data_IF_282108286595
#
_entry.id   IF_282108286595
#
_cell.length_a   1.000
_cell.length_b   1.000
_cell.length_c   1.000
_cell.angle_alpha   90.00
_cell.angle_beta   90.00
_cell.angle_gamma   90.00
#
_symmetry.space_group_name_H-M   'P 1'
#
loop_
_entity.id
_entity.type
_entity.pdbx_description
1 polymer ?
#
# COMPACT_ATOMS: atom_id res chain seq x y z
N UNK A 1 21.33 -14.79 46.83
CA UNK A 1 22.46 -14.62 45.98
C UNK A 1 21.99 -13.68 44.99
N UNK A 2 22.51 -12.69 44.42
CA UNK A 2 23.86 -11.91 43.92
C UNK A 2 23.83 -12.53 42.42
N UNK A 3 23.05 -11.28 41.47
CA UNK A 3 23.92 -10.01 40.78
C UNK A 3 22.79 -9.39 40.13
N UNK A 4 22.51 -7.87 40.56
CA UNK A 4 23.17 -6.65 40.07
C UNK A 4 24.15 -6.77 38.57
N UNK A 5 23.52 -6.06 37.61
CA UNK A 5 23.87 -5.40 36.92
C UNK A 5 23.19 -4.32 36.26
N UNK A 6 23.63 -3.27 36.71
CA UNK A 6 23.26 -2.20 36.37
C UNK A 6 24.30 -1.36 35.47
N UNK A 7 23.54 -0.98 33.66
CA UNK A 7 24.50 -0.48 32.55
C UNK A 7 23.97 0.90 32.35
N UNK A 8 24.09 2.11 33.16
CA UNK A 8 23.84 3.23 33.02
C UNK A 8 24.30 3.35 31.11
N UNK A 9 23.12 3.73 30.12
CA UNK A 9 23.61 4.87 28.94
C UNK A 9 23.02 5.77 29.20
N UNK A 10 23.61 7.11 29.42
CA UNK A 10 23.90 8.33 29.73
C UNK A 10 24.48 9.06 27.93
N UNK A 11 24.16 9.31 26.74
CA UNK A 11 24.24 10.01 25.49
C UNK A 11 23.00 9.71 24.76
N UNK A 12 23.03 11.31 24.02
CA UNK A 12 23.74 12.90 24.17
C UNK A 12 21.98 13.14 23.33
N UNK A 13 21.27 14.23 24.01
CA UNK A 13 20.80 15.47 22.98
C UNK A 13 21.73 16.35 22.07
N UNK A 14 21.51 15.74 21.43
CA UNK A 14 22.32 16.83 20.17
C UNK A 14 21.55 18.06 19.55
N UNK A 15 21.71 19.10 20.47
CA UNK A 15 21.30 20.79 19.92
C UNK A 15 21.55 21.14 18.98
N UNK A 16 20.95 21.03 17.86
CA UNK A 16 21.18 21.97 16.65
C UNK A 16 21.24 23.13 16.92
N UNK A 17 22.33 23.56 16.32
CA UNK A 17 23.16 25.07 16.17
C UNK A 17 21.81 26.04 15.26
N UNK A 18 21.05 26.87 16.36
CA UNK A 18 19.97 28.19 15.61
C UNK A 18 21.25 28.81 14.43
N UNK A 19 21.29 28.83 13.50
CA UNK A 19 21.69 29.91 12.64
C UNK A 19 21.08 31.00 12.73
N UNK A 20 21.80 32.50 12.80
CA UNK A 20 21.18 33.31 12.85
C UNK A 20 21.16 34.22 11.39
N UNK A 21 19.85 34.48 10.65
CA UNK A 21 19.80 34.33 9.31
C UNK A 21 19.72 36.46 9.26
N UNK A 22 20.78 36.76 8.61
CA UNK A 22 20.91 38.23 8.51
C UNK A 22 20.48 38.56 8.09
N UNK A 23 19.67 39.77 8.06
CA UNK A 23 18.34 40.56 7.39
C UNK A 23 19.86 41.34 6.21
N UNK A 24 19.54 41.22 4.97
CA UNK A 24 19.53 41.88 4.18
C UNK A 24 18.68 42.63 3.43
N UNK A 25 18.80 44.01 3.62
CA UNK A 25 18.51 45.04 3.52
C UNK A 25 17.25 45.09 2.21
N UNK A 26 15.76 44.99 2.27
CA UNK A 26 15.31 45.59 1.02
C UNK A 26 14.96 46.86 0.28
N UNK A 27 15.17 46.43 -1.13
CA UNK A 27 15.36 47.70 -1.78
C UNK A 27 13.38 48.18 -2.02
N UNK A 28 13.12 48.51 -2.04
CA UNK A 28 11.20 48.81 -2.02
C UNK A 28 11.32 49.39 -3.38
N UNK A 29 10.57 48.07 -3.86
CA UNK A 29 9.75 48.45 -5.37
C UNK A 29 8.78 48.22 -5.16
N UNK A 30 7.83 48.57 -6.14
CA UNK A 30 6.52 49.05 -6.10
C UNK A 30 5.97 47.76 -6.14
N UNK A 31 5.17 48.12 -4.65
CA UNK A 31 3.88 46.52 -4.42
C UNK A 31 2.96 46.88 -5.69
N UNK A 32 2.78 45.71 -6.11
CA UNK A 32 1.59 45.21 -7.05
C UNK A 32 0.87 44.29 -6.00
N UNK A 33 -0.10 45.29 -5.20
CA UNK A 33 -0.77 44.19 -4.22
C UNK A 33 -1.65 43.22 -5.28
N UNK A 34 -1.07 42.39 -5.50
CA UNK A 34 -1.81 40.92 -5.66
C UNK A 34 -2.30 40.25 -4.08
N UNK A 35 -3.87 40.51 -3.85
CA UNK A 35 -4.13 40.00 -2.74
C UNK A 35 -4.15 38.16 -3.06
N UNK A 36 -3.04 38.05 -2.36
CA UNK A 36 -2.94 36.40 -2.04
C UNK A 36 -4.47 35.98 -1.49
N UNK A 37 -4.94 35.38 -2.13
CA UNK A 37 -5.98 34.63 -1.93
C UNK A 37 -5.68 33.51 -1.17
N UNK A 38 -5.99 33.82 0.28
CA UNK A 38 -5.79 32.93 1.48
C UNK A 38 -6.00 31.46 0.99
N UNK A 39 -5.11 30.41 1.28
CA UNK A 39 -5.12 29.15 1.16
C UNK A 39 -6.59 28.93 1.13
N UNK A 40 -6.95 27.71 0.40
CA UNK A 40 -8.03 27.77 0.33
C UNK A 40 -8.11 26.36 1.67
N UNK A 41 -9.24 26.24 2.38
CA UNK A 41 -9.72 25.35 3.03
C UNK A 41 -9.39 23.61 2.49
N UNK A 42 -9.25 22.82 2.95
CA UNK A 42 -9.05 21.80 2.18
C UNK A 42 -10.73 20.94 2.71
N UNK A 43 -11.26 20.75 1.71
CA UNK A 43 -12.48 20.38 2.08
C UNK A 43 -12.72 18.50 1.05
N UNK A 44 -12.61 17.42 3.09
CA UNK A 44 -13.01 16.24 2.59
C UNK A 44 -14.05 15.40 1.60
N UNK A 45 -15.33 16.31 1.40
CA UNK A 45 -16.46 16.05 0.56
C UNK A 45 -15.59 16.38 -0.99
N UNK A 46 -15.33 16.84 -1.04
CA UNK A 46 -14.48 17.06 -2.93
C UNK A 46 -13.26 16.07 -3.13
N UNK A 47 -12.70 16.26 -2.22
CA UNK A 47 -11.18 15.31 -2.02
C UNK A 47 -12.37 13.63 -2.39
N UNK A 48 -13.01 13.20 -1.81
CA UNK A 48 -13.68 12.15 -1.38
C UNK A 48 -14.26 11.55 -2.67
N UNK A 49 -14.81 12.86 -3.55
CA UNK A 49 -15.57 12.73 -4.89
C UNK A 49 -14.51 12.64 -5.92
N UNK A 50 -13.30 13.17 -5.53
CA UNK A 50 -12.13 13.00 -6.56
C UNK A 50 -12.00 11.80 -6.87
N UNK A 51 -11.40 11.11 -5.49
CA UNK A 51 -10.83 10.05 -5.29
C UNK A 51 -11.90 8.52 -5.98
N UNK A 52 -13.25 8.48 -6.03
CA UNK A 52 -13.95 7.73 -6.04
C UNK A 52 -14.38 7.72 -8.04
N UNK A 53 -14.03 9.11 -8.17
CA UNK A 53 -14.09 9.05 -9.86
C UNK A 53 -12.82 8.27 -10.18
N UNK A 54 -11.98 8.36 -10.06
CA UNK A 54 -10.25 7.95 -10.22
C UNK A 54 -10.63 6.38 -10.33
N UNK A 55 -10.94 5.78 -8.99
CA UNK A 55 -11.06 4.38 -8.77
C UNK A 55 -12.31 3.91 -9.68
N UNK A 56 -13.39 4.64 -10.04
CA UNK A 56 -14.34 4.24 -10.85
C UNK A 56 -13.74 4.40 -12.82
N UNK A 57 -12.67 4.60 -12.69
CA UNK A 57 -11.84 4.50 -14.03
C UNK A 57 -10.50 3.86 -13.73
N UNK A 58 -10.25 3.75 -12.71
CA UNK A 58 -9.01 2.67 -12.53
C UNK A 58 -8.48 3.18 -13.35
N UNK A 59 -7.81 4.64 -12.42
CA UNK A 59 -6.70 5.31 -12.45
C UNK A 59 -5.71 5.20 -11.29
N UNK A 60 -5.36 3.72 -10.78
CA UNK A 60 -4.51 3.38 -9.86
C UNK A 60 -3.21 4.38 -9.33
N UNK A 61 -2.70 4.72 -10.64
CA UNK A 61 -1.66 5.85 -10.20
C UNK A 61 -1.79 7.05 -10.00
N UNK A 62 -2.52 7.54 -10.56
CA UNK A 62 -3.10 9.44 -10.31
C UNK A 62 -3.91 8.83 -8.54
N UNK A 63 -4.16 8.17 -8.33
CA UNK A 63 -4.56 7.51 -6.99
C UNK A 63 -3.63 7.75 -6.14
N UNK A 64 -3.08 6.95 -6.22
CA UNK A 64 -1.43 6.79 -5.43
C UNK A 64 -0.49 7.59 -5.41
N UNK A 65 -0.16 8.82 -6.19
CA UNK A 65 0.04 10.29 -6.10
C UNK A 65 -0.37 10.82 -4.95
N UNK A 66 -1.46 11.15 -5.55
CA UNK A 66 -2.50 11.99 -4.37
C UNK A 66 -2.70 11.45 -2.79
N UNK A 67 -2.80 9.91 -2.34
CA UNK A 67 -2.17 9.31 -1.74
C UNK A 67 -0.91 9.71 -0.66
N UNK A 68 0.39 9.37 -1.72
CA UNK A 68 1.37 8.96 -1.47
C UNK A 68 2.24 10.56 -0.66
N UNK A 69 1.55 11.81 -1.29
CA UNK A 69 1.71 13.10 -1.11
C UNK A 69 1.07 14.04 -0.63
N UNK A 70 0.06 13.63 0.56
CA UNK A 70 -0.95 14.74 1.30
C UNK A 70 0.04 16.15 1.59
N UNK A 71 -0.83 17.12 0.51
CA UNK A 71 -0.13 18.30 0.96
C UNK A 71 -0.45 19.15 2.34
N UNK A 72 -1.22 17.83 3.10
CA UNK A 72 -1.84 18.68 4.78
C UNK A 72 -2.32 17.29 5.71
N UNK A 73 -1.99 17.43 6.83
CA UNK A 73 -2.33 16.70 7.67
C UNK A 73 -4.08 16.03 7.45
N UNK A 74 -4.59 17.38 7.40
CA UNK A 74 -6.29 16.93 6.85
C UNK A 74 -6.45 15.71 6.13
N UNK A 75 -5.52 16.43 4.75
CA UNK A 75 -5.65 15.65 3.67
C UNK A 75 -5.34 13.80 3.79
N UNK A 76 -4.20 14.02 4.07
CA UNK A 76 -3.97 12.53 4.76
C UNK A 76 -4.68 11.63 5.81
N UNK A 77 -4.73 12.32 6.78
CA UNK A 77 -6.36 12.33 7.44
C UNK A 77 -7.49 11.37 6.75
N UNK A 78 -7.93 12.56 5.73
CA UNK A 78 -8.65 11.98 4.95
C UNK A 78 -8.65 10.95 3.80
N UNK A 79 -7.26 10.70 3.37
CA UNK A 79 -6.78 9.59 2.37
C UNK A 79 -7.05 8.32 3.52
N UNK A 80 -6.68 8.73 4.33
CA UNK A 80 -6.19 7.41 5.48
C UNK A 80 -7.91 6.97 5.80
N UNK A 81 -8.92 7.53 5.84
CA UNK A 81 -10.37 7.08 6.38
C UNK A 81 -11.04 6.58 4.99
N UNK A 82 -10.68 7.80 3.71
CA UNK A 82 -11.41 7.05 2.18
C UNK A 82 -10.65 5.29 2.30
N UNK A 83 -9.34 5.33 2.25
CA UNK A 83 -8.48 4.05 2.37
C UNK A 83 -9.10 2.84 3.32
N UNK A 84 -9.62 3.19 4.65
CA UNK A 84 -10.55 2.69 5.16
C UNK A 84 -11.20 2.24 4.88
N UNK A 85 -12.41 3.00 4.06
CA UNK A 85 -13.41 2.31 3.40
C UNK A 85 -13.54 1.50 2.70
N UNK A 86 -12.62 1.82 1.77
CA UNK A 86 -12.06 0.89 0.41
C UNK A 86 -11.97 -0.71 0.83
N UNK A 87 -10.86 -0.56 1.75
CA UNK A 87 -10.39 -1.99 3.00
C UNK A 87 -11.73 -2.87 3.23
N UNK A 88 -12.76 -1.78 3.82
CA UNK A 88 -13.67 -2.44 4.62
C UNK A 88 -14.81 -2.69 3.71
N UNK A 89 -14.85 -2.12 2.46
CA UNK A 89 -16.12 -2.63 1.33
C UNK A 89 -15.81 -3.74 0.45
N UNK A 90 -14.09 -3.84 0.05
CA UNK A 90 -14.25 -4.80 -0.35
C UNK A 90 -13.83 -4.28 -1.81
N UNK A 91 -12.73 -2.75 -2.06
CA UNK A 91 -12.53 -2.74 -3.14
C UNK A 91 -11.02 -3.22 -3.47
N UNK A 92 -10.16 -3.20 -4.83
CA UNK A 92 -9.30 -3.74 -5.14
C UNK A 92 -8.35 -4.28 -4.51
N UNK A 93 -7.93 -5.34 -4.48
CA UNK A 93 -6.38 -5.36 -3.23
C UNK A 93 -5.49 -4.34 -3.46
N UNK A 94 -5.43 -3.38 -4.38
CA UNK A 94 -4.62 -2.28 -4.12
C UNK A 94 -4.95 -0.94 -3.23
N UNK A 95 -6.13 -1.34 -2.90
CA UNK A 95 -6.42 0.08 -1.81
C UNK A 95 -5.98 -0.88 -0.11
N UNK A 96 -5.83 -2.11 -0.33
CA UNK A 96 -5.89 -2.57 0.91
C UNK A 96 -4.14 -2.52 1.14
N UNK A 97 -3.28 -2.21 -0.15
CA UNK A 97 -1.98 -2.38 0.26
C UNK A 97 -2.10 -1.16 0.44
N UNK A 98 -2.45 0.13 -0.44
CA UNK A 98 -2.37 1.42 -0.03
C UNK A 98 -3.13 1.80 1.73
N UNK A 99 -3.58 1.06 1.99
CA UNK A 99 -4.14 1.23 3.34
C UNK A 99 -2.91 1.19 4.51
N UNK A 100 -2.66 -0.26 4.28
CA UNK A 100 -1.61 -0.65 4.79
C UNK A 100 -0.10 0.26 4.85
N UNK A 101 0.49 0.66 4.02
CA UNK A 101 1.39 1.82 3.58
C UNK A 101 1.36 2.59 4.05
N UNK A 102 0.16 3.33 4.15
CA UNK A 102 -0.29 4.69 4.79
C UNK A 102 -0.21 4.57 6.17
N UNK A 103 -0.90 3.80 6.79
CA UNK A 103 -0.77 3.05 8.20
C UNK A 103 0.15 3.04 8.70
N UNK A 104 1.33 1.97 8.18
CA UNK A 104 2.63 1.95 8.97
C UNK A 104 3.44 3.00 8.60
N UNK A 105 3.03 4.08 7.41
CA UNK A 105 4.02 5.40 7.71
C UNK A 105 3.75 6.23 8.61
N UNK A 106 2.36 6.48 9.31
CA UNK A 106 1.58 6.62 10.37
C UNK A 106 2.07 5.98 11.77
N UNK A 107 2.05 4.82 11.94
CA UNK A 107 2.20 4.13 13.18
C UNK A 107 3.96 4.28 13.10
N UNK A 108 4.82 5.10 12.63
CA UNK A 108 6.37 5.35 12.46
C UNK A 108 6.33 6.83 13.14
N UNK A 109 5.12 7.50 12.86
CA UNK A 109 5.24 8.98 13.41
C UNK A 109 4.60 9.19 14.65
N UNK A 110 3.92 8.05 15.29
CA UNK A 110 3.22 7.68 16.76
C UNK A 110 3.66 7.00 17.59
N UNK A 111 4.48 7.47 18.40
CA UNK A 111 5.47 6.76 19.36
C UNK A 111 4.49 5.65 20.55
N UNK A 112 4.88 4.60 20.99
CA UNK A 112 3.89 3.51 22.04
C UNK A 112 3.18 2.82 21.16
N UNK A 113 2.11 2.53 22.58
CA UNK A 113 0.83 1.39 22.13
C UNK A 113 0.12 1.91 20.96
N UNK A 114 -0.17 3.09 20.81
CA UNK A 114 -0.69 3.60 19.86
C UNK A 114 -0.09 3.34 18.20
N UNK A 115 0.98 3.88 17.84
CA UNK A 115 1.87 3.02 16.99
C UNK A 115 1.55 1.82 16.61
N UNK A 116 1.78 0.88 17.62
CA UNK A 116 1.89 -0.69 17.37
C UNK A 116 0.71 -1.42 17.24
N UNK A 117 -0.76 -0.43 17.58
CA UNK A 117 -2.08 -0.85 17.04
C UNK A 117 -2.57 -0.32 15.71
N UNK A 118 -1.84 0.50 15.20
CA UNK A 118 -1.55 0.94 13.81
C UNK A 118 -1.13 -0.18 13.04
N UNK A 119 0.43 -0.41 13.27
CA UNK A 119 1.21 -1.47 12.89
C UNK A 119 0.72 -3.00 12.87
N UNK A 120 -0.27 -3.03 13.77
CA UNK A 120 -1.40 -4.30 13.75
C UNK A 120 -2.07 -4.62 12.66
N UNK A 121 -3.27 -3.24 12.40
CA UNK A 121 -4.00 -2.60 11.45
C UNK A 121 -3.24 -2.76 10.06
N UNK A 122 -2.09 -2.20 10.19
CA UNK A 122 -1.17 -2.22 8.89
C UNK A 122 -0.87 -3.73 8.24
N UNK A 123 -0.58 -4.44 9.10
CA UNK A 123 -0.49 -6.01 9.07
C UNK A 123 -0.99 -6.58 8.54
N UNK A 124 -2.84 -6.63 9.14
CA UNK A 124 -4.25 -7.09 8.51
C UNK A 124 -4.51 -6.61 7.15
N UNK A 125 -3.90 -5.26 7.02
CA UNK A 125 -4.63 -4.67 5.97
C UNK A 125 -3.93 -5.38 4.25
N UNK A 126 -1.75 -5.43 4.57
CA UNK A 126 -1.25 -6.44 3.54
C UNK A 126 -1.59 -7.80 3.35
N UNK A 127 -1.72 -8.69 4.73
CA UNK A 127 -2.15 -9.65 4.53
C UNK A 127 -3.40 -10.22 3.61
N UNK A 128 -4.43 -9.20 4.05
CA UNK A 128 -5.91 -9.46 2.98
C UNK A 128 -5.30 -8.77 1.69
N UNK A 129 -4.22 -7.84 1.29
CA UNK A 129 -3.77 -7.45 0.22
C UNK A 129 -3.29 -8.75 -0.53
N UNK A 130 -2.39 -9.67 0.11
CA UNK A 130 -1.70 -10.80 -0.33
C UNK A 130 -2.66 -11.85 -1.04
N UNK A 131 -3.54 -12.05 0.47
CA UNK A 131 -4.74 -13.36 0.01
C UNK A 131 -5.30 -12.61 -1.26
N UNK A 132 -5.81 -11.93 -1.32
CA UNK A 132 -6.95 -11.23 -2.44
C UNK A 132 -6.07 -11.22 -4.08
N UNK A 133 -4.89 -10.58 -3.64
CA UNK A 133 -4.63 -10.46 -5.37
C UNK A 133 -4.15 -12.05 -5.48
N UNK A 134 -3.61 -13.14 -5.04
CA UNK A 134 -3.43 -14.29 -5.05
C UNK A 134 -4.45 -14.80 -6.24
N UNK A 135 -5.38 -14.63 -5.32
CA UNK A 135 -7.30 -15.14 -5.95
C UNK A 135 -7.47 -14.32 -7.00
N UNK A 136 -7.58 -12.91 -7.06
CA UNK A 136 -8.07 -12.35 -8.07
C UNK A 136 -6.78 -12.26 -9.48
N UNK A 137 -5.68 -12.02 -9.35
CA UNK A 137 -4.72 -12.57 -10.18
C UNK A 137 -5.04 -13.90 -11.18
N UNK A 138 -5.95 -14.66 -10.55
CA UNK A 138 -6.79 -16.02 -11.66
C UNK A 138 -7.42 -15.12 -12.95
N UNK A 139 -7.77 -13.85 -12.91
CA UNK A 139 -8.40 -13.38 -13.74
C UNK A 139 -7.64 -12.76 -14.99
N UNK A 140 -6.11 -13.15 -14.77
CA UNK A 140 -5.62 -12.52 -15.58
C UNK A 140 -5.16 -14.12 -16.94
N UNK A 141 -5.22 -13.44 -18.19
CA UNK A 141 -4.95 -14.66 -18.91
C UNK A 141 -3.92 -14.82 -19.66
N UNK A 142 -2.73 -13.28 -19.32
CA UNK A 142 -1.53 -14.21 -19.05
C UNK A 142 -1.10 -14.61 -17.92
N UNK A 143 -0.57 -15.43 -17.91
CA UNK A 143 -0.42 -16.45 -16.82
C UNK A 143 0.76 -15.78 -16.01
N UNK A 144 1.44 -15.33 -16.97
CA UNK A 144 2.56 -14.61 -16.32
C UNK A 144 2.97 -13.70 -15.19
N UNK A 145 1.53 -12.70 -15.22
CA UNK A 145 1.32 -11.54 -14.40
C UNK A 145 0.78 -11.80 -13.07
N UNK A 146 0.23 -12.98 -13.20
CA UNK A 146 -0.27 -13.78 -11.89
C UNK A 146 0.24 -13.70 -10.63
N UNK A 147 1.80 -13.48 -10.65
CA UNK A 147 2.89 -13.65 -9.04
C UNK A 147 3.01 -12.58 -9.34
N UNK A 148 3.33 -11.40 -9.91
CA UNK A 148 3.59 -10.23 -9.95
C UNK A 148 3.26 -9.28 -8.53
N UNK A 149 2.18 -9.07 -8.45
CA UNK A 149 1.41 -8.89 -7.19
C UNK A 149 1.54 -9.05 -5.89
N UNK A 150 1.22 -10.26 -5.81
CA UNK A 150 1.01 -11.20 -4.47
C UNK A 150 3.00 -11.37 -3.88
N UNK A 151 3.68 -11.05 -5.06
CA UNK A 151 5.06 -11.18 -4.87
C UNK A 151 5.77 -9.98 -4.02
N UNK A 152 4.95 -8.96 -5.27
CA UNK A 152 5.45 -7.76 -4.90
C UNK A 152 5.08 -7.34 -3.02
N UNK A 153 3.85 -7.68 -2.91
CA UNK A 153 3.25 -7.35 -1.63
C UNK A 153 4.04 -8.22 -0.66
N UNK A 154 4.19 -9.13 -0.97
CA UNK A 154 5.19 -10.05 0.21
C UNK A 154 6.44 -9.42 0.30
N UNK A 155 6.70 -8.93 -0.77
CA UNK A 155 8.01 -8.05 -0.64
C UNK A 155 8.32 -6.99 0.08
N UNK A 156 6.87 -6.06 0.00
CA UNK A 156 6.85 -4.79 0.82
C UNK A 156 6.25 -5.21 2.43
N UNK A 157 5.88 -6.14 2.54
CA UNK A 157 5.85 -6.94 4.35
C UNK A 157 6.84 -6.98 4.84
N UNK A 158 7.75 -7.45 4.08
CA UNK A 158 9.47 -7.74 4.62
C UNK A 158 9.79 -6.29 4.93
N UNK A 159 9.76 -5.78 3.61
CA UNK A 159 10.50 -4.38 4.05
C UNK A 159 10.12 -3.27 5.09
N UNK A 160 8.84 -3.65 5.60
CA UNK A 160 8.00 -2.20 6.37
C UNK A 160 8.51 -3.24 7.84
N UNK A 161 9.08 -4.15 8.21
CA UNK A 161 9.20 -4.93 9.08
C UNK A 161 7.77 -4.95 9.98
N UNK A 162 6.85 -5.15 8.84
CA UNK A 162 5.13 -5.66 9.96
C UNK A 162 5.18 -6.87 10.50
N UNK A 163 5.99 -8.19 10.20
CA UNK A 163 6.00 -9.47 10.63
C UNK A 163 6.82 -9.16 11.96
N UNK A 164 7.23 -7.90 12.22
CA UNK A 164 7.97 -8.51 13.48
C UNK A 164 7.44 -8.10 15.02
N UNK A 165 5.73 -8.30 14.55
CA UNK A 165 5.11 -7.76 15.76
C UNK A 165 5.11 -9.02 16.67
N UNK A 166 4.76 -8.77 17.99
CA UNK A 166 4.31 -10.14 18.66
C UNK A 166 3.50 -11.06 18.14
N UNK A 167 3.22 -12.11 18.68
CA UNK A 167 2.83 -13.11 17.94
C UNK A 167 1.02 -13.10 18.41
N UNK A 168 0.66 -12.32 19.20
CA UNK A 168 -0.39 -11.35 19.50
C UNK A 168 -1.39 -10.98 18.55
N UNK A 169 -0.86 -10.05 18.27
CA UNK A 169 -0.99 -8.92 17.23
C UNK A 169 -0.71 -9.94 15.66
N UNK A 170 0.19 -10.76 15.52
CA UNK A 170 0.23 -11.24 14.20
C UNK A 170 -1.10 -12.34 14.13
N UNK A 171 -1.30 -12.54 15.32
CA UNK A 171 -2.56 -13.79 15.08
C UNK A 171 -4.14 -13.00 14.38
N UNK A 172 -4.08 -11.76 15.65
CA UNK A 172 -5.04 -10.81 15.18
C UNK A 172 -5.04 -10.45 13.81
N UNK A 173 -4.11 -9.69 13.42
CA UNK A 173 -4.02 -9.37 12.23
C UNK A 173 -4.24 -10.97 10.93
N UNK A 174 -3.95 -11.70 11.18
CA UNK A 174 -4.56 -12.88 10.25
C UNK A 174 -6.28 -13.66 10.51
N UNK A 175 -6.56 -13.24 11.35
CA UNK A 175 -8.07 -13.23 11.90
C UNK A 175 -8.70 -12.47 11.26
N UNK A 176 -8.14 -10.77 11.36
CA UNK A 176 -8.95 -9.87 10.81
C UNK A 176 -8.71 -9.99 9.09
N UNK A 177 -7.87 -10.28 8.62
CA UNK A 177 -7.04 -10.53 7.08
C UNK A 177 -8.66 -11.30 6.46
N UNK A 178 -8.32 -12.80 6.98
CA UNK A 178 -9.06 -14.04 6.75
C UNK A 178 -10.83 -13.40 6.97
N UNK A 179 -10.97 -12.68 7.84
CA UNK A 179 -12.62 -12.51 8.13
C UNK A 179 -13.05 -11.50 6.96
N UNK A 180 -12.05 -10.33 6.59
CA UNK A 180 -11.89 -9.46 5.71
C UNK A 180 -12.52 -10.14 3.87
N UNK A 181 -11.24 -11.34 4.17
CA UNK A 181 -11.38 -12.05 2.83
C UNK A 181 -12.61 -12.64 2.48
N UNK A 182 -13.00 -12.96 3.51
CA UNK A 182 -14.52 -13.99 3.49
C UNK A 182 -15.88 -12.77 3.00
N UNK A 183 -15.98 -11.70 3.98
CA UNK A 183 -16.84 -10.70 3.68
C UNK A 183 -17.08 -9.93 2.31
N UNK A 184 -15.77 -9.19 1.75
CA UNK A 184 -15.46 -9.07 0.52
C UNK A 184 -15.33 -9.73 -0.88
N UNK A 185 -15.30 -10.72 -0.52
CA UNK A 185 -15.31 -11.77 -1.96
C UNK A 185 -16.14 -11.41 -3.17
N UNK A 186 -17.75 -11.55 -2.54
CA UNK A 186 -18.82 -11.36 -3.73
C UNK A 186 -18.66 -10.10 -4.31
N UNK A 187 -17.91 -8.90 -3.92
CA UNK A 187 -18.17 -7.75 -4.23
C UNK A 187 -16.69 -7.65 -5.35
N UNK A 188 -15.40 -8.19 -4.68
CA UNK A 188 -14.08 -7.88 -5.52
C UNK A 188 -14.30 -9.34 -6.94
N UNK A 189 -14.92 -10.25 -6.53
CA UNK A 189 -15.70 -11.09 -7.75
C UNK A 189 -15.91 -10.39 -9.15
N UNK A 190 -16.63 -9.32 -8.84
CA UNK A 190 -17.01 -8.52 -9.63
C UNK A 190 -16.39 -7.35 -10.45
N UNK A 191 -15.48 -7.01 -9.82
CA UNK A 191 -14.77 -5.55 -10.12
C UNK A 191 -13.56 -6.27 -11.16
N UNK A 192 -13.35 -5.34 -12.23
CA UNK A 192 -12.21 -5.44 -13.18
C UNK A 192 -11.11 -4.88 -13.11
N UNK A 193 -10.42 -5.53 -12.44
CA UNK A 193 -9.34 -4.75 -12.01
C UNK A 193 -7.52 -5.69 -12.85
N UNK A 194 -8.08 -5.74 -13.99
CA UNK A 194 -7.40 -6.10 -14.60
C UNK A 194 -5.97 -5.17 -15.17
N UNK A 195 -6.36 -3.84 -15.03
CA UNK A 195 -5.27 -3.06 -15.34
C UNK A 195 -4.63 -2.67 -14.27
N UNK A 196 -5.05 -3.26 -13.29
CA UNK A 196 -3.79 -3.52 -12.10
C UNK A 196 -2.86 -4.62 -11.51
N UNK A 197 -3.94 -5.74 -11.77
CA UNK A 197 -3.29 -6.86 -11.41
C UNK A 197 -2.68 -7.89 -12.57
N UNK A 198 -2.95 -7.73 -13.83
CA UNK A 198 -2.42 -8.16 -14.53
C UNK A 198 -1.27 -7.45 -15.64
N UNK A 199 -0.69 -6.36 -14.73
CA UNK A 199 0.64 -5.45 -15.34
C UNK A 199 2.12 -6.69 -15.02
N UNK A 200 2.60 -5.68 -15.96
CA UNK A 200 3.91 -6.52 -16.08
C UNK A 200 4.54 -8.09 -16.54
N UNK A 201 2.93 -8.66 -17.08
CA UNK A 201 3.32 -9.83 -17.54
C UNK A 201 4.20 -9.79 -19.09
N UNK A 202 4.33 -11.05 -19.43
CA UNK A 202 5.03 -10.91 -20.69
C UNK A 202 3.69 -10.51 -21.95
N UNK A 203 3.01 -10.40 -22.24
CA UNK A 203 1.89 -9.78 -23.01
C UNK A 203 2.57 -8.61 -22.96
N UNK A 204 2.08 -7.97 -21.86
CA UNK A 204 2.58 -6.59 -21.80
C UNK A 204 3.89 -5.96 -22.28
N UNK A 205 5.00 -6.87 -21.43
CA UNK A 205 6.21 -6.96 -21.87
C UNK A 205 6.77 -6.97 -23.50
N UNK A 206 6.34 -7.82 -24.39
CA UNK A 206 6.02 -8.32 -25.43
C UNK A 206 5.21 -6.68 -26.50
N UNK A 207 3.92 -6.78 -26.11
CA UNK A 207 3.53 -5.25 -26.51
C UNK A 207 4.55 -4.07 -26.58
N UNK A 208 5.20 -3.81 -25.35
CA UNK A 208 5.98 -2.26 -24.99
C UNK A 208 7.54 -2.50 -25.66
N UNK A 209 8.11 -3.91 -25.87
CA UNK A 209 9.34 -3.95 -26.55
C UNK A 209 9.03 -3.72 -28.10
N UNK A 210 7.49 -3.94 -28.57
CA UNK A 210 7.46 -3.81 -29.99
C UNK A 210 7.27 -2.31 -30.81
N UNK A 211 6.01 -1.32 -29.48
CA UNK A 211 5.46 -0.37 -30.03
C UNK A 211 6.51 0.96 -28.84
N UNK A 212 7.17 0.58 -28.53
CA UNK A 212 7.45 1.55 -27.21
C UNK A 212 9.31 1.45 -27.52
N UNK A 213 9.40 2.32 -27.20
CA UNK A 213 11.31 2.54 -27.05
C UNK A 213 11.50 2.21 -25.81
N UNK A 214 12.52 1.31 -25.23
CA UNK A 214 12.79 1.02 -23.90
C UNK A 214 13.59 2.08 -23.37
N UNK A 215 13.34 2.57 -22.14
CA UNK A 215 13.93 3.74 -21.70
C UNK A 215 14.93 3.21 -20.76
N UNK A 216 16.29 3.53 -20.69
CA UNK A 216 16.99 3.13 -19.81
C UNK A 216 16.57 4.00 -18.37
N UNK A 217 16.97 3.19 -17.35
CA UNK A 217 16.84 3.98 -15.69
C UNK A 217 18.00 3.73 -15.82
N UNK A 218 18.48 3.84 -14.38
CA UNK A 218 19.12 3.95 -13.20
C UNK A 218 19.12 2.75 -12.34
N UNK A 219 20.37 2.05 -12.71
CA UNK A 219 20.72 0.34 -12.64
C UNK A 219 20.49 0.54 -11.00
N UNK A 220 19.58 -0.64 -10.01
CA UNK A 220 19.47 -0.39 -9.09
C UNK A 220 20.51 -0.71 -8.12
N UNK A 221 20.72 -0.30 -6.96
CA UNK A 221 22.55 -0.15 -5.97
C UNK A 221 22.29 -2.03 -5.86
N UNK A 222 23.91 -2.07 -5.80
CA UNK A 222 24.33 -4.14 -5.99
C UNK A 222 23.72 -4.95 -7.35
N UNK A 223 23.48 -4.06 -8.31
CA UNK A 223 23.44 -4.60 -9.72
C UNK A 223 24.35 -4.13 -10.76
N UNK A 224 24.56 -4.59 -11.65
CA UNK A 224 25.85 -4.79 -12.49
C UNK A 224 25.03 -4.62 -13.69
N UNK A 225 25.29 -3.68 -14.69
CA UNK A 225 24.51 -3.28 -15.97
C UNK A 225 23.78 -2.74 -16.20
N UNK A 226 23.09 -2.34 -17.31
CA UNK A 226 22.21 -1.33 -17.77
C UNK A 226 20.70 -1.92 -17.37
N UNK A 227 19.75 -1.08 -16.99
CA UNK A 227 18.42 -1.38 -16.90
C UNK A 227 17.51 -1.00 -17.52
N UNK A 228 16.64 -1.49 -18.01
CA UNK A 228 15.79 -0.79 -19.17
C UNK A 228 14.05 -0.69 -18.48
N UNK A 229 13.44 -0.11 -18.55
CA UNK A 229 11.76 -0.03 -18.13
C UNK A 229 11.31 0.31 -20.13
N UNK A 230 10.36 -1.18 -19.83
CA UNK A 230 9.54 -1.33 -20.78
C UNK A 230 8.29 -0.81 -20.66
N UNK A 231 6.99 0.19 -20.92
CA UNK A 231 6.09 -0.07 -20.81
C UNK A 231 5.12 -0.01 -22.27
N UNK A 232 3.95 -1.03 -21.78
CA UNK A 232 3.11 -1.10 -22.74
C UNK A 232 2.33 0.13 -23.63
N UNK A 233 2.26 0.46 -24.36
CA UNK A 233 1.66 1.32 -25.50
C UNK A 233 0.31 1.81 -24.34
N UNK A 234 -0.59 3.42 -24.65
CA UNK A 234 -1.42 3.21 -23.98
C UNK A 234 -2.43 3.28 -23.91
N UNK A 235 -2.98 2.46 -24.85
CA UNK A 235 -3.93 1.81 -25.62
C UNK A 235 -4.11 0.17 -25.36
N UNK A 236 -3.03 -0.30 -24.68
CA UNK A 236 -2.60 -1.84 -24.55
C UNK A 236 -3.98 -1.81 -23.25
N UNK A 237 -4.74 -3.09 -23.60
CA UNK A 237 -5.46 -3.44 -22.55
C UNK A 237 -5.24 -4.57 -22.57
N UNK A 238 -5.12 -5.28 -20.90
CA UNK A 238 -4.88 -6.11 -19.90
C UNK A 238 -6.21 -7.21 -20.11
N UNK A 239 -6.26 -8.25 -20.48
CA UNK A 239 -7.02 -9.66 -20.93
C UNK A 239 -7.53 -10.00 -19.63
N UNK A 240 -8.69 -10.14 -19.34
CA UNK A 240 -9.62 -10.66 -18.40
C UNK A 240 -9.91 -12.00 -18.50
N UNK A 241 -9.77 -12.92 -18.56
CA UNK A 241 -10.83 -13.96 -18.23
C UNK A 241 -11.99 -14.17 -18.10
N UNK A 242 -13.15 -14.69 -18.61
CA UNK A 242 -14.04 -14.91 -18.40
C UNK A 242 -14.19 -15.39 -16.89
N UNK A 243 -15.80 -15.01 -16.10
CA UNK A 243 -15.52 -15.80 -14.78
C UNK A 243 -16.20 -16.77 -14.53
N UNK A 244 -16.11 -17.64 -15.62
CA UNK A 244 -16.51 -19.01 -15.46
C UNK A 244 -15.13 -20.05 -15.41
N UNK A 245 -14.50 -19.21 -15.99
CA UNK A 245 -12.73 -19.84 -15.94
C UNK A 245 -11.78 -19.22 -15.20
N UNK A 246 -12.13 -18.62 -14.52
CA UNK A 246 -11.41 -17.87 -13.26
C UNK A 246 -11.76 -18.24 -11.41
N UNK A 247 -12.92 -17.86 -11.61
CA UNK A 247 -13.74 -18.07 -9.97
C UNK A 247 -13.76 -19.58 -9.25
N UNK A 248 -13.53 -20.36 -10.29
CA UNK A 248 -13.26 -21.74 -9.54
C UNK A 248 -11.85 -21.91 -9.10
N UNK A 249 -10.92 -21.18 -9.53
CA UNK A 249 -9.37 -21.31 -9.45
C UNK A 249 -9.33 -20.72 -8.33
N UNK A 250 -9.63 -19.46 -8.19
CA UNK A 250 -9.73 -18.51 -7.43
C UNK A 250 -10.53 -18.91 -6.34
N UNK A 251 -11.92 -19.32 -6.01
CA UNK A 251 -11.93 -20.18 -5.15
C UNK A 251 -11.09 -21.69 -4.34
N UNK A 252 -10.75 -21.72 -5.08
CA UNK A 252 -9.52 -23.08 -5.00
C UNK A 252 -8.28 -22.54 -3.80
N UNK A 253 -7.70 -21.31 -4.22
CA UNK A 253 -6.73 -20.78 -3.61
C UNK A 253 -7.35 -20.01 -2.39
N UNK A 254 -8.62 -19.67 -2.64
CA UNK A 254 -9.17 -18.70 -0.90
C UNK A 254 -9.47 -19.85 0.09
N UNK A 255 -9.91 -21.20 -0.51
CA UNK A 255 -10.38 -22.35 0.51
C UNK A 255 -8.83 -22.70 1.55
N UNK A 256 -7.21 -21.94 0.76
CA UNK A 256 -6.49 -22.52 1.23
C UNK A 256 -5.75 -21.16 2.03
N UNK A 257 -6.11 -20.00 2.00
CA UNK A 257 -5.94 -18.90 2.47
C UNK A 257 -5.63 -19.07 4.35
N UNK A 258 -6.48 -19.89 4.89
CA UNK A 258 -6.55 -20.27 6.29
C UNK A 258 -4.99 -20.34 6.51
N UNK A 259 -4.34 -21.71 5.87
CA UNK A 259 -3.41 -22.24 6.30
C UNK A 259 -2.15 -21.63 5.74
N UNK A 260 -2.29 -21.02 4.88
CA UNK A 260 -1.21 -19.74 4.16
C UNK A 260 -0.79 -18.59 5.51
N UNK A 261 -1.66 -18.00 5.74
CA UNK A 261 -1.75 -16.86 6.74
C UNK A 261 -1.46 -17.42 7.81
N UNK A 262 -1.65 -18.86 8.35
CA UNK A 262 -0.79 -19.27 9.39
C UNK A 262 0.58 -19.59 9.75
N UNK A 263 0.96 -20.18 8.39
CA UNK A 263 2.30 -20.23 7.84
C UNK A 263 3.07 -19.40 7.49
N UNK A 264 2.51 -18.05 6.99
CA UNK A 264 3.56 -17.07 6.92
C UNK A 264 3.63 -16.13 8.73
N UNK A 265 2.55 -16.16 9.07
CA UNK A 265 2.71 -15.37 10.52
C UNK A 265 3.15 -16.25 11.61
N UNK A 266 3.86 -17.86 10.87
CA UNK A 266 4.17 -18.33 12.46
C UNK A 266 3.39 -19.00 13.14
N UNK A 267 2.28 -19.08 13.10
CA UNK A 267 1.03 -19.02 14.35
C UNK A 267 0.20 -20.48 14.19
N UNK A 268 -0.17 -21.24 15.00
CA UNK A 268 -0.88 -22.79 15.39
C UNK A 268 -2.46 -22.21 14.83
N UNK A 269 -3.01 -21.34 15.25
CA UNK A 269 -4.45 -20.77 14.76
C UNK A 269 -4.59 -19.35 14.60
N UNK A 270 -5.45 -19.12 13.68
CA UNK A 270 -5.89 -17.24 14.23
C UNK A 270 -7.32 -17.46 14.61
N UNK A 271 -7.61 -17.89 15.49
CA UNK A 271 -8.13 -17.45 16.46
C UNK A 271 -7.79 -16.40 17.63
N UNK A 272 -8.79 -15.54 18.11
CA UNK A 272 -8.45 -14.43 18.77
C UNK A 272 -9.84 -14.72 19.97
N UNK A 273 -9.15 -14.86 21.58
CA UNK A 273 -9.79 -14.78 22.49
C UNK A 273 -9.57 -13.73 23.06
N UNK A 274 -10.28 -12.78 23.02
CA UNK A 274 -10.59 -11.28 24.08
C UNK A 274 -10.54 -11.20 25.59
N UNK A 275 -10.87 -12.99 25.97
CA UNK A 275 -10.58 -12.95 27.37
C UNK A 275 -9.54 -13.43 28.64
N UNK A 276 -8.54 -12.37 28.44
CA UNK A 276 -7.47 -12.37 29.31
C UNK A 276 -6.74 -11.07 29.45
#
# INVERSE_FOLDING_TARGET
MRNLFLSLMALSAAVAPVIPVAAQGAVAGPSSNSAASAPRAFDRATHYALLNQLKDKAEYLKIGEIIDKPSSQDEANANLDWLGIQFKTGASSYFSFQYSRLLSAYADAIPGNQGDQLRGTALAAMLHAIIASQAEAQQCADRTARADRPMRFMQMLNTMGLLEQNEEVRKMAGFIAFNMEQRTWDVRKQINDASFLCMNGMAAMSAGLTNSEPREVETPEGQIGRTFTVQPPADFVYERLPNEEWWPKAEELRAKNGAALKSLLNVDDLSFDPGN
#
